data_IF_395759235302
#
_entry.id   IF_395759235302
#
_cell.length_a   1.000
_cell.length_b   1.000
_cell.length_c   1.000
_cell.angle_alpha   90.00
_cell.angle_beta   90.00
_cell.angle_gamma   90.00
#
_symmetry.space_group_name_H-M   'P 1'
#
loop_
_entity.id
_entity.type
_entity.pdbx_description
1 polymer ?
#
# COMPACT_ATOMS: atom_id res chain seq x y z
N UNK A 1 23.69 65.36 9.81
CA UNK A 1 24.03 64.59 8.95
C UNK A 1 24.33 63.43 9.39
N UNK A 2 24.02 62.57 9.94
CA UNK A 2 24.58 61.32 10.53
C UNK A 2 23.49 60.07 10.10
N UNK A 3 23.82 59.08 9.51
CA UNK A 3 23.02 58.20 8.62
C UNK A 3 22.92 57.12 10.05
N UNK A 4 22.00 56.38 10.36
CA UNK A 4 21.62 55.40 10.88
C UNK A 4 21.99 54.02 10.06
N UNK A 5 22.57 53.21 10.29
CA UNK A 5 23.05 51.91 9.51
C UNK A 5 21.82 50.83 10.06
N UNK A 6 20.80 50.87 9.90
CA UNK A 6 20.16 49.57 10.04
C UNK A 6 20.55 48.95 9.38
N UNK A 7 21.17 47.57 9.79
CA UNK A 7 21.26 46.08 9.28
C UNK A 7 19.86 45.55 9.46
N UNK A 8 18.87 45.50 8.20
CA UNK A 8 18.02 44.21 8.50
C UNK A 8 18.16 43.27 7.66
N UNK A 9 18.37 42.46 9.07
CA UNK A 9 18.62 41.07 8.62
C UNK A 9 17.44 39.94 8.47
N UNK A 10 17.27 40.29 7.01
CA UNK A 10 16.11 39.43 6.35
C UNK A 10 15.83 37.90 6.85
N UNK A 11 15.26 37.63 7.69
CA UNK A 11 15.28 36.09 8.06
C UNK A 11 14.69 35.71 6.83
N UNK A 12 15.18 35.05 5.73
CA UNK A 12 14.41 33.93 4.81
C UNK A 12 13.62 32.96 5.25
N UNK A 13 12.18 33.35 5.54
CA UNK A 13 11.11 32.01 5.70
C UNK A 13 11.46 31.47 4.58
N UNK A 14 11.88 30.02 4.53
CA UNK A 14 12.16 29.02 3.87
C UNK A 14 10.55 28.39 3.78
N UNK A 15 9.75 28.97 3.77
CA UNK A 15 8.20 27.56 3.68
C UNK A 15 8.79 26.17 3.40
N UNK A 16 9.33 25.36 3.92
CA UNK A 16 9.07 24.35 3.57
C UNK A 16 8.19 23.24 3.39
N UNK A 17 7.24 23.65 1.99
CA UNK A 17 6.39 22.89 1.59
C UNK A 17 6.99 21.61 0.96
N UNK A 18 6.22 20.84 2.51
CA UNK A 18 6.44 19.39 2.37
C UNK A 18 5.24 18.72 1.87
N UNK A 19 5.48 18.51 0.14
CA UNK A 19 4.97 17.92 -0.90
C UNK A 19 4.78 16.15 0.05
N UNK A 20 3.49 16.26 0.78
CA UNK A 20 3.63 14.37 0.99
C UNK A 20 3.38 13.67 0.03
N UNK A 21 3.92 13.06 -0.54
CA UNK A 21 4.13 12.53 -1.53
C UNK A 21 2.76 11.15 -1.00
N UNK A 22 2.03 11.25 -2.59
CA UNK A 22 0.59 10.76 -2.34
C UNK A 22 0.71 9.08 -2.38
N UNK A 23 0.78 8.24 -1.34
CA UNK A 23 1.07 6.61 -1.71
C UNK A 23 0.24 5.78 -2.83
N UNK A 24 0.35 5.43 -3.70
CA UNK A 24 -0.33 4.95 -4.25
C UNK A 24 -1.09 3.47 -3.94
N UNK A 25 -1.81 2.80 -3.67
CA UNK A 25 -2.34 1.58 -3.53
C UNK A 25 -2.27 0.41 -4.27
N UNK A 26 -2.14 -0.69 -3.95
CA UNK A 26 -1.96 -1.93 -4.42
C UNK A 26 -3.60 -2.35 -4.57
N UNK A 27 -4.01 -2.39 -5.96
CA UNK A 27 -5.30 -2.97 -6.17
C UNK A 27 -5.36 -4.55 -7.27
N UNK A 28 -6.31 -5.49 -5.96
CA UNK A 28 -6.48 -6.50 -6.66
C UNK A 28 -8.04 -7.05 -6.61
N UNK A 29 -8.12 -7.57 -7.82
CA UNK A 29 -9.66 -8.06 -8.20
C UNK A 29 -9.46 -9.44 -8.27
N UNK A 30 -10.88 -9.78 -7.68
CA UNK A 30 -11.06 -11.72 -7.29
C UNK A 30 -11.55 -11.96 -9.04
N UNK A 31 -10.91 -13.18 -9.19
CA UNK A 31 -11.41 -13.67 -10.66
C UNK A 31 -12.93 -14.14 -10.35
N UNK A 32 -13.65 -13.91 -11.63
CA UNK A 32 -15.27 -14.13 -11.70
C UNK A 32 -15.96 -13.72 -10.33
N UNK A 33 -15.46 -11.92 -10.01
CA UNK A 33 -15.97 -11.53 -9.17
C UNK A 33 -16.11 -9.95 -9.52
N UNK A 34 -16.67 -8.84 -9.59
CA UNK A 34 -15.76 -7.57 -9.41
C UNK A 34 -15.68 -7.35 -8.30
N UNK A 35 -15.22 -7.94 -7.10
CA UNK A 35 -14.90 -7.29 -5.79
C UNK A 35 -13.20 -7.25 -5.49
N UNK A 36 -13.06 -5.84 -5.34
CA UNK A 36 -11.75 -5.33 -4.88
C UNK A 36 -11.08 -5.57 -3.85
N UNK A 37 -9.83 -5.29 -3.61
CA UNK A 37 -9.01 -5.39 -2.25
C UNK A 37 -7.99 -4.88 -2.83
N UNK A 38 -7.90 -3.51 -1.61
CA UNK A 38 -6.78 -2.53 -1.36
C UNK A 38 -5.99 -2.94 -0.54
N UNK A 39 -4.50 -3.01 -0.93
CA UNK A 39 -3.58 -3.22 0.10
C UNK A 39 -2.88 -1.81 0.12
N UNK A 40 -2.57 -0.92 1.36
CA UNK A 40 -1.71 -0.05 1.73
C UNK A 40 -0.01 -0.55 2.02
N UNK A 41 0.92 0.33 1.96
CA UNK A 41 2.22 -0.17 2.83
C UNK A 41 2.02 -0.38 3.87
N UNK A 42 1.13 -0.04 4.93
CA UNK A 42 0.66 -0.58 6.22
C UNK A 42 0.56 -2.00 6.44
N UNK A 43 -0.39 -2.57 5.15
CA UNK A 43 -1.14 -3.90 5.20
C UNK A 43 0.36 -4.87 4.92
N UNK A 44 1.60 -4.47 4.52
CA UNK A 44 2.86 -5.20 4.48
C UNK A 44 3.20 -5.75 5.07
N UNK A 45 3.17 -7.10 5.35
CA UNK A 45 3.95 -8.13 6.11
C UNK A 45 5.34 -8.67 5.61
N UNK A 46 5.76 -8.48 4.15
CA UNK A 46 6.79 -9.57 3.85
C UNK A 46 7.01 -8.63 2.67
N UNK A 47 8.30 -8.20 2.09
CA UNK A 47 8.12 -8.22 0.80
C UNK A 47 9.50 -8.73 0.04
N UNK A 48 9.90 -9.28 -1.07
CA UNK A 48 10.91 -9.70 -1.95
C UNK A 48 10.96 -8.95 -2.94
N UNK A 49 11.66 -8.44 -4.23
CA UNK A 49 11.41 -8.20 -5.68
C UNK A 49 10.60 -9.16 -6.21
N UNK A 50 9.71 -10.37 -6.16
CA UNK A 50 8.83 -10.75 -6.84
C UNK A 50 7.68 -11.19 -5.79
N UNK A 51 7.67 -10.91 -4.37
CA UNK A 51 6.57 -11.83 -3.65
C UNK A 51 6.35 -10.62 -2.93
N UNK A 52 5.19 -10.40 -2.34
CA UNK A 52 4.43 -9.39 -1.36
C UNK A 52 3.28 -10.18 -0.18
N UNK A 53 3.71 -9.98 1.21
CA UNK A 53 2.89 -10.88 1.70
C UNK A 53 1.83 -9.74 2.69
N UNK A 54 0.44 -9.71 2.12
CA UNK A 54 -0.50 -8.93 2.89
C UNK A 54 -0.73 -9.56 4.35
N UNK A 55 -0.91 -8.45 5.13
CA UNK A 55 -2.57 -9.40 6.10
C UNK A 55 -2.94 -7.70 6.31
N UNK A 56 -4.60 -7.88 5.84
CA UNK A 56 -5.57 -6.92 6.37
C UNK A 56 -6.85 -7.21 7.52
N UNK A 57 -7.17 -6.05 7.88
CA UNK A 57 -7.56 -6.22 9.11
C UNK A 57 -9.07 -6.65 9.52
N UNK A 58 -9.92 -6.80 8.45
CA UNK A 58 -11.24 -7.35 8.41
C UNK A 58 -11.17 -8.69 8.65
N UNK A 59 -10.29 -9.26 9.24
CA UNK A 59 -10.90 -10.68 9.36
C UNK A 59 -9.39 -11.16 8.74
N UNK A 60 -8.95 -12.73 9.75
CA UNK A 60 -7.49 -12.93 9.12
C UNK A 60 -7.24 -13.30 7.76
N UNK A 61 -7.20 -12.56 7.00
CA UNK A 61 -6.81 -12.58 5.65
C UNK A 61 -5.22 -12.40 5.63
N UNK A 62 -4.60 -13.05 4.85
CA UNK A 62 -3.45 -13.49 4.73
C UNK A 62 -3.28 -13.56 3.00
N UNK A 63 -2.69 -12.62 2.20
CA UNK A 63 -2.33 -12.45 0.76
C UNK A 63 -1.31 -12.64 0.51
N UNK A 64 -0.78 -12.93 -0.51
CA UNK A 64 0.59 -13.62 -1.20
C UNK A 64 0.51 -12.73 -3.03
N UNK A 65 0.90 -11.68 -2.96
CA UNK A 65 1.03 -11.10 -4.55
C UNK A 65 2.46 -11.73 -5.51
N UNK A 66 1.82 -11.78 -6.03
CA UNK A 66 3.47 -12.46 -7.21
C UNK A 66 3.67 -11.29 -8.15
N UNK A 67 4.58 -10.05 -7.98
CA UNK A 67 4.62 -9.09 -8.71
C UNK A 67 4.82 -9.14 -9.98
N UNK A 68 5.93 -10.23 -10.82
CA UNK A 68 6.26 -10.24 -12.19
C UNK A 68 4.72 -11.16 -12.94
N UNK A 69 4.37 -11.67 -11.98
CA UNK A 69 2.97 -12.27 -12.94
C UNK A 69 1.52 -11.19 -12.44
N UNK A 70 1.67 -10.43 -11.27
CA UNK A 70 0.52 -9.68 -10.92
C UNK A 70 -0.69 -10.24 -10.82
N UNK A 71 -0.72 -11.65 -10.22
CA UNK A 71 -1.56 -12.71 -9.88
C UNK A 71 -1.79 -12.38 -8.39
N UNK A 72 -2.55 -13.07 -7.54
CA UNK A 72 -2.52 -12.93 -6.13
C UNK A 72 -3.63 -13.85 -6.06
N UNK A 73 -3.23 -14.45 -4.73
CA UNK A 73 -3.65 -15.78 -3.76
C UNK A 73 -4.16 -15.03 -2.65
N UNK A 74 -5.68 -15.18 -2.44
CA UNK A 74 -5.96 -14.32 -1.08
C UNK A 74 -6.65 -16.21 -0.07
N UNK A 75 -6.26 -16.25 1.03
CA UNK A 75 -6.12 -17.06 2.49
C UNK A 75 -6.98 -16.79 3.12
N UNK A 76 -8.69 -16.71 3.47
CA UNK A 76 -9.60 -16.28 4.34
C UNK A 76 -10.25 -17.43 5.66
N UNK A 77 -10.72 -16.96 6.32
CA UNK A 77 -11.49 -18.08 6.82
C UNK A 77 -13.08 -17.65 6.15
N UNK A 78 -14.03 -18.31 6.09
CA UNK A 78 -15.58 -18.77 6.25
C UNK A 78 -15.74 -19.09 7.57
N UNK A 79 -16.72 -17.87 7.53
CA UNK A 79 -17.93 -17.61 9.20
C UNK A 79 -18.87 -18.40 8.64
N UNK A 80 -18.90 -19.37 8.56
CA UNK A 80 -19.98 -20.48 8.02
C UNK A 80 -20.37 -21.16 9.70
N UNK A 81 -22.06 -21.27 10.25
CA UNK A 81 -22.43 -22.17 11.45
C UNK A 81 -22.54 -23.09 10.89
N UNK A 82 -22.00 -23.87 10.19
CA UNK A 82 -21.85 -25.50 9.93
C UNK A 82 -20.58 -25.84 9.94
N UNK A 83 -19.51 -25.15 9.62
CA UNK A 83 -18.14 -25.27 9.78
C UNK A 83 -17.44 -24.04 9.86
N UNK A 84 -16.91 -23.69 10.86
CA UNK A 84 -16.60 -22.76 11.45
C UNK A 84 -15.21 -21.88 10.96
N UNK A 85 -14.43 -23.07 10.85
CA UNK A 85 -12.87 -22.59 10.44
C UNK A 85 -12.63 -23.21 8.97
N UNK A 86 -12.95 -23.21 8.13
CA UNK A 86 -12.84 -23.73 6.67
C UNK A 86 -12.55 -22.66 5.98
N UNK A 87 -10.73 -23.04 5.19
CA UNK A 87 -10.20 -22.20 4.55
C UNK A 87 -10.73 -21.55 3.33
N UNK A 88 -11.18 -20.33 3.24
CA UNK A 88 -11.49 -19.94 1.88
C UNK A 88 -10.14 -19.63 0.62
N UNK A 89 -10.06 -20.19 -0.33
CA UNK A 89 -8.75 -19.52 -1.33
C UNK A 89 -9.25 -18.89 -2.14
N UNK A 90 -9.00 -17.81 -2.54
CA UNK A 90 -9.22 -16.95 -3.20
C UNK A 90 -8.30 -16.43 -4.60
N UNK A 91 -8.32 -16.71 -5.92
CA UNK A 91 -7.36 -16.26 -6.47
C UNK A 91 -7.83 -15.16 -7.43
N UNK A 92 -6.46 -14.41 -7.91
CA UNK A 92 -7.56 -13.11 -9.01
C UNK A 92 -5.79 -11.90 -9.36
N UNK A 93 -5.85 -10.87 -9.94
CA UNK A 93 -5.13 -10.17 -10.47
C UNK A 93 -4.94 -8.91 -9.63
N UNK A 94 -4.11 -8.36 -9.55
CA UNK A 94 -3.18 -7.21 -9.37
C UNK A 94 -3.23 -6.10 -10.37
N UNK A 95 -3.38 -4.78 -10.44
CA UNK A 95 -2.83 -3.79 -11.15
C UNK A 95 -1.71 -3.06 -10.52
N UNK A 96 -1.19 -2.12 -11.45
CA UNK A 96 0.23 -1.20 -11.48
C UNK A 96 1.23 -1.65 -10.10
N UNK A 97 1.04 -2.85 -9.99
CA UNK A 97 1.82 -3.57 -8.57
C UNK A 97 3.29 -2.77 -8.69
N UNK A 98 4.04 -2.71 -9.80
CA UNK A 98 5.51 -1.82 -9.43
C UNK A 98 5.50 -0.59 -9.65
N UNK A 99 4.20 0.36 -9.40
CA UNK A 99 4.21 1.46 -9.70
C UNK A 99 3.85 1.96 -8.03
N UNK A 100 3.12 0.73 -7.67
CA UNK A 100 2.90 0.77 -6.11
C UNK A 100 3.85 1.25 -5.58
N UNK A 101 5.03 0.42 -5.65
CA UNK A 101 6.28 -0.30 -4.46
C UNK A 101 7.11 0.51 -5.09
N UNK A 102 7.08 1.34 -6.52
CA UNK A 102 8.09 2.56 -6.00
C UNK A 102 7.49 3.89 -5.59
N UNK A 103 6.43 3.77 -5.39
CA UNK A 103 6.10 4.96 -3.97
C UNK A 103 6.04 4.53 -2.65
N UNK A 104 6.10 3.40 -2.47
CA UNK A 104 6.58 2.89 -1.19
C UNK A 104 8.23 2.58 -0.98
N UNK A 105 8.64 2.90 -1.85
CA UNK A 105 10.16 2.68 -1.99
C UNK A 105 10.74 1.19 -1.86
N UNK A 106 10.34 0.47 -2.31
CA UNK A 106 10.22 -0.69 -2.03
C UNK A 106 10.36 -1.82 -4.05
N UNK A 107 11.06 -1.13 -4.77
CA UNK A 107 10.67 -1.70 -6.35
C UNK A 107 12.51 -1.89 -6.35
#
# INVERSE_FOLDING_TARGET
>A
MRIFKGIILASMLFSVSSVVAQELPIICTISNSDKKIIYTADDLIFATRNNLIFQHDSGVLVSHVDVKAETFIQISQLKDQDYPNRPLVLFGHCSDVRASLSTWLLD
#
